data_IF_770623264707
#
_entry.id   IF_770623264707
#
_cell.length_a   1.000
_cell.length_b   1.000
_cell.length_c   1.000
_cell.angle_alpha   90.00
_cell.angle_beta   90.00
_cell.angle_gamma   90.00
#
_symmetry.space_group_name_H-M   'P 1'
#
loop_
_entity.id
_entity.type
_entity.pdbx_description
1 polymer ?
#
# COMPACT_ATOMS: atom_id res chain seq x y z
N UNK A 1 5.45 -30.99 -2.75
CA UNK A 1 4.78 -29.46 -2.16
C UNK A 1 4.33 -28.55 -3.42
N UNK A 2 2.98 -28.85 -3.72
CA UNK A 2 2.94 -27.85 -5.10
C UNK A 2 2.46 -26.39 -4.10
N UNK A 3 3.24 -25.50 -4.47
CA UNK A 3 2.90 -23.98 -3.69
C UNK A 3 2.14 -23.29 -4.91
N UNK A 4 2.00 -24.22 -5.87
CA UNK A 4 1.28 -23.60 -7.07
C UNK A 4 -0.72 -24.11 -6.62
N UNK A 5 -1.50 -23.27 -6.52
CA UNK A 5 -2.88 -23.57 -6.55
C UNK A 5 -3.62 -24.56 -8.14
N UNK A 6 -4.07 -25.82 -7.54
CA UNK A 6 -4.40 -26.62 -8.90
C UNK A 6 -5.79 -26.31 -9.40
N UNK A 7 -6.04 -25.47 -8.58
CA UNK A 7 -7.58 -24.80 -8.77
C UNK A 7 -7.62 -23.57 -9.49
N UNK A 8 -8.26 -23.15 -10.61
CA UNK A 8 -8.21 -21.76 -11.02
C UNK A 8 -8.95 -20.70 -10.01
N UNK A 9 -9.54 -21.28 -9.15
CA UNK A 9 -10.55 -20.14 -8.29
C UNK A 9 -9.06 -19.74 -7.21
N UNK A 10 -8.35 -20.55 -6.33
CA UNK A 10 -7.64 -20.87 -5.56
C UNK A 10 -6.68 -19.60 -6.08
N UNK A 11 -5.96 -19.76 -7.05
CA UNK A 11 -5.33 -19.12 -8.21
C UNK A 11 -5.63 -17.64 -8.06
N UNK A 12 -7.19 -17.22 -8.61
CA UNK A 12 -7.39 -15.93 -8.67
C UNK A 12 -7.37 -15.53 -7.64
N UNK A 13 -7.78 -16.06 -6.08
CA UNK A 13 -8.04 -15.20 -4.54
C UNK A 13 -6.11 -15.00 -4.38
N UNK A 14 -5.12 -16.01 -4.61
CA UNK A 14 -3.96 -16.23 -4.44
C UNK A 14 -3.51 -13.99 -5.42
N UNK A 15 -3.49 -14.28 -6.68
CA UNK A 15 -3.03 -13.40 -7.32
C UNK A 15 -3.48 -12.12 -7.11
N UNK A 16 -5.07 -12.28 -6.50
CA UNK A 16 -5.53 -11.22 -6.16
C UNK A 16 -4.96 -10.03 -4.58
N UNK A 17 -4.68 -11.86 -3.56
CA UNK A 17 -3.41 -11.34 -2.13
C UNK A 17 -2.17 -11.19 -2.81
N UNK A 18 -1.55 -11.60 -3.71
CA UNK A 18 -0.51 -10.84 -4.23
C UNK A 18 -0.44 -9.31 -5.08
N UNK A 19 -1.75 -9.14 -5.73
CA UNK A 19 -1.92 -7.92 -5.55
C UNK A 19 -2.45 -6.61 -4.74
N UNK A 20 -2.80 -6.82 -3.92
CA UNK A 20 -2.97 -6.14 -2.72
C UNK A 20 -1.44 -6.29 -1.71
N UNK A 21 -1.02 -7.01 -1.62
CA UNK A 21 0.43 -6.81 -0.85
C UNK A 21 1.11 -5.59 -1.81
N UNK A 22 1.13 -6.23 -2.95
CA UNK A 22 2.03 -4.78 -3.76
C UNK A 22 1.68 -3.87 -3.86
N UNK A 23 -0.04 -3.60 -3.87
CA UNK A 23 -0.32 -2.50 -4.13
C UNK A 23 -0.16 -1.46 -2.49
N UNK A 24 -0.41 -2.19 -1.66
CA UNK A 24 -0.17 -1.61 -0.59
C UNK A 24 1.09 -1.09 -0.13
N UNK A 25 1.86 -1.81 0.01
CA UNK A 25 3.64 -2.10 -0.06
C UNK A 25 3.86 -0.52 -0.84
N UNK A 26 3.76 -0.47 -2.09
CA UNK A 26 3.81 0.69 -2.74
C UNK A 26 3.30 1.87 -2.49
N UNK A 27 1.66 2.13 -1.55
CA UNK A 27 1.30 3.03 -1.39
C UNK A 27 1.75 3.32 -0.25
N UNK A 28 3.20 2.54 0.11
CA UNK A 28 3.80 2.83 1.78
C UNK A 28 4.81 3.76 1.35
N UNK A 29 5.48 2.84 0.36
CA UNK A 29 6.95 2.66 0.15
C UNK A 29 7.12 4.07 -0.69
N UNK A 30 6.32 4.34 -1.31
CA UNK A 30 6.09 5.55 -2.31
C UNK A 30 6.11 6.93 -1.49
N UNK A 31 5.32 7.43 -0.79
CA UNK A 31 5.40 8.28 -0.10
C UNK A 31 6.16 8.52 1.13
N UNK A 32 6.48 7.38 2.05
CA UNK A 32 7.39 7.46 2.56
C UNK A 32 8.75 7.80 2.09
N UNK A 33 9.24 7.09 0.90
CA UNK A 33 10.71 7.82 1.01
C UNK A 33 10.53 9.07 -0.10
N UNK A 34 9.32 9.54 -1.13
CA UNK A 34 9.40 10.94 -0.81
C UNK A 34 9.86 11.88 -0.42
N UNK A 35 8.82 11.96 0.56
CA UNK A 35 8.96 12.87 1.61
C UNK A 35 9.85 12.83 2.04
N UNK A 36 10.56 11.79 3.03
CA UNK A 36 12.08 11.53 3.52
C UNK A 36 12.35 12.07 2.98
N UNK A 37 12.99 12.19 1.60
CA UNK A 37 14.07 12.59 0.69
C UNK A 37 13.99 14.06 0.84
N UNK A 38 12.87 14.25 0.37
CA UNK A 38 12.57 15.99 0.93
C UNK A 38 12.68 16.51 1.84
N UNK A 39 12.17 16.23 2.77
CA UNK A 39 12.31 16.24 4.17
C UNK A 39 13.94 16.76 4.71
N UNK A 40 15.17 15.17 4.17
CA UNK A 40 16.08 15.43 4.31
C UNK A 40 16.87 16.48 3.83
N UNK A 41 16.61 16.83 2.32
CA UNK A 41 17.04 18.03 1.91
C UNK A 41 17.07 19.08 2.11
N UNK A 42 15.51 19.46 2.97
CA UNK A 42 15.30 20.55 3.91
C UNK A 42 16.10 20.77 5.06
N UNK A 43 16.22 19.57 5.47
CA UNK A 43 17.07 19.78 7.20
C UNK A 43 18.29 20.29 6.44
N UNK A 44 19.44 19.26 5.66
CA UNK A 44 20.33 19.96 4.70
C UNK A 44 20.37 21.40 4.13
N UNK A 45 19.20 21.58 4.16
CA UNK A 45 19.65 23.34 3.62
C UNK A 45 19.20 24.41 4.51
N UNK A 46 18.27 23.91 5.62
CA UNK A 46 18.08 24.77 6.51
C UNK A 46 19.18 24.98 8.00
N UNK A 47 20.03 23.59 8.10
CA UNK A 47 21.27 22.90 8.62
C UNK A 47 20.05 22.92 10.53
N UNK A 48 19.43 22.28 10.13
CA UNK A 48 18.01 22.26 11.18
C UNK A 48 18.54 20.95 11.65
N UNK A 49 18.01 20.60 12.95
CA UNK A 49 18.15 19.19 13.43
C UNK A 49 17.16 18.44 12.75
N UNK A 50 16.45 17.00 12.64
CA UNK A 50 15.79 16.48 11.63
C UNK A 50 14.22 16.57 11.93
N UNK A 51 13.67 17.78 11.77
CA UNK A 51 12.39 18.31 12.46
C UNK A 51 11.79 18.11 11.05
N UNK A 52 12.41 18.45 9.96
CA UNK A 52 12.02 18.91 8.54
C UNK A 52 11.46 17.12 7.93
N UNK A 53 12.51 16.26 8.43
CA UNK A 53 12.46 14.93 8.24
C UNK A 53 11.60 14.43 9.10
N UNK A 54 11.32 14.41 10.01
CA UNK A 54 9.99 13.41 11.11
C UNK A 54 8.77 14.39 10.79
N UNK A 55 8.60 16.03 10.51
CA UNK A 55 7.58 16.14 9.67
C UNK A 55 7.15 15.57 8.51
N UNK A 56 7.94 15.05 8.02
CA UNK A 56 7.57 14.36 6.18
C UNK A 56 6.86 13.05 6.42
N UNK A 57 7.93 12.59 7.45
CA UNK A 57 7.24 11.10 7.65
C UNK A 57 6.29 11.05 8.29
N UNK A 58 5.60 11.91 9.34
CA UNK A 58 4.10 12.22 9.44
C UNK A 58 3.10 12.18 8.30
N UNK A 59 3.65 13.18 7.48
CA UNK A 59 2.73 13.95 6.20
C UNK A 59 2.37 11.92 5.80
N UNK A 60 3.57 11.82 5.07
CA UNK A 60 3.66 10.99 4.50
C UNK A 60 2.28 9.31 5.25
N UNK A 61 2.79 9.74 6.57
CA UNK A 61 1.94 8.75 7.23
C UNK A 61 0.22 8.65 6.97
N UNK A 62 0.00 10.13 7.04
CA UNK A 62 -1.52 10.67 6.90
C UNK A 62 -1.59 10.25 5.80
N UNK A 63 -0.60 10.58 4.52
CA UNK A 63 -1.10 10.03 3.18
C UNK A 63 -1.22 9.03 2.51
N UNK A 64 -0.19 8.23 3.32
CA UNK A 64 -0.21 6.62 3.10
C UNK A 64 -1.70 6.41 3.70
N UNK A 65 -1.94 6.49 5.19
CA UNK A 65 -3.03 5.89 5.87
C UNK A 65 -4.45 6.35 4.99
N UNK A 66 -4.67 7.47 4.48
CA UNK A 66 -5.84 7.83 3.28
C UNK A 66 -6.12 7.16 2.39
N UNK A 67 -4.55 7.08 1.22
CA UNK A 67 -4.53 6.08 0.42
C UNK A 67 -4.65 4.55 0.40
N UNK A 68 -4.62 4.01 1.49
CA UNK A 68 -4.36 2.75 1.95
C UNK A 68 -6.59 2.44 2.51
N UNK A 69 -6.89 3.14 3.18
CA UNK A 69 -8.50 3.33 3.67
C UNK A 69 -9.29 3.29 2.35
N UNK A 70 -9.04 4.41 0.80
CA UNK A 70 -9.87 3.98 -0.01
C UNK A 70 -9.63 2.46 -0.74
N UNK A 71 -8.40 2.11 -1.10
CA UNK A 71 -7.97 0.95 -1.32
C UNK A 71 -8.21 -0.27 -0.85
N UNK A 72 -8.21 -0.11 0.40
CA UNK A 72 -8.78 -1.23 1.07
C UNK A 72 -10.46 -1.75 1.13
N UNK A 73 -11.17 -0.25 1.13
CA UNK A 73 -13.13 -0.14 0.80
C UNK A 73 -12.70 -1.15 -0.94
N UNK A 74 -12.15 -1.10 -1.66
CA UNK A 74 -12.30 -1.20 -3.15
C UNK A 74 -11.74 -2.50 -2.80
N UNK A 75 -10.54 -3.39 -2.13
CA UNK A 75 -10.34 -4.62 -2.67
C UNK A 75 -11.31 -5.26 -1.72
N UNK A 76 -12.00 -4.81 -0.40
CA UNK A 76 -13.15 -5.62 0.38
C UNK A 76 -14.42 -5.90 -0.87
N UNK A 77 -14.55 -5.24 -1.75
CA UNK A 77 -15.76 -5.16 -2.73
C UNK A 77 -15.44 -6.19 -3.88
N UNK A 78 -14.42 -5.96 -4.58
CA UNK A 78 -13.69 -7.20 -4.78
C UNK A 78 -13.77 -8.69 -4.77
N UNK A 79 -13.41 -8.91 -3.66
CA UNK A 79 -13.21 -9.72 -3.12
C UNK A 79 -14.54 -10.09 -2.62
N UNK A 80 -15.62 -9.70 -2.50
CA UNK A 80 -16.83 -9.79 -1.83
C UNK A 80 -17.76 -10.36 -3.62
N UNK A 81 -17.40 -9.61 -4.49
CA UNK A 81 -17.64 -9.92 -5.68
C UNK A 81 -17.47 -11.64 -6.45
N UNK A 82 -16.23 -11.76 -6.23
CA UNK A 82 -15.58 -12.89 -6.60
C UNK A 82 -16.33 -13.83 -6.06
N UNK A 83 -16.90 -13.80 -4.28
CA UNK A 83 -17.95 -14.96 -3.91
C UNK A 83 -18.83 -14.59 -4.23
N UNK A 84 -19.46 -13.91 -4.93
CA UNK A 84 -21.11 -13.97 -5.20
C UNK A 84 -21.33 -14.13 -6.79
N UNK A 85 -19.89 -14.34 -7.49
CA UNK A 85 -19.95 -14.68 -9.25
C UNK A 85 -20.12 -16.28 -9.29
N UNK A 86 -20.15 -16.92 -7.45
CA UNK A 86 -20.64 -18.38 -7.57
C UNK A 86 -21.87 -18.89 -7.60
N UNK A 87 -22.94 -17.40 -7.25
CA UNK A 87 -24.98 -17.70 -6.81
C UNK A 87 -24.87 -17.29 -8.28
N UNK A 88 -25.05 -17.67 -9.47
CA UNK A 88 -25.48 -17.19 -10.55
C UNK A 88 -24.89 -18.17 -11.74
#
# INVERSE_FOLDING_TARGET
MALLPSNPRERKYMLMGFRIVGDFGASIAIPVVVFVIIGQWLDGKYQTQPYFTIGAFVLAALVSGRLIYKKAKNYGKEYHELGKEKNK
#
